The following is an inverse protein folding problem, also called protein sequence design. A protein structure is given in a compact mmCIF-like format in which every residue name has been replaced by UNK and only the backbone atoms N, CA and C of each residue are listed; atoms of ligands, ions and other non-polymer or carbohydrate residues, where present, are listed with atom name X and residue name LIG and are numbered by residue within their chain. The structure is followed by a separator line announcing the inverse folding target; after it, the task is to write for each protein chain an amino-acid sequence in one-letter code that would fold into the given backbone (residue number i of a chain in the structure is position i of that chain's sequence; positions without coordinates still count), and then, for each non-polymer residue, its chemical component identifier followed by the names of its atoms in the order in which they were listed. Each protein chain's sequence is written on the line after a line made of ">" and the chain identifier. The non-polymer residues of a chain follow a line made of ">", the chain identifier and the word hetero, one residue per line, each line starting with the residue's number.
data_IF_320260688813
#
_entry.id   IF_320260688813
#
_cell.length_a   1.000
_cell.length_b   1.000
_cell.length_c   1.000
_cell.angle_alpha   90.00
_cell.angle_beta   90.00
_cell.angle_gamma   90.00
#
_symmetry.space_group_name_H-M   'P 1'
#
loop_
_entity.id
_entity.type
_entity.pdbx_description
1 polymer ?
#
# COMPACT_ATOMS: atom_id res chain seq x y z
N UNK A 1 -4.75 4.79 19.50
CA UNK A 1 -5.87 5.73 19.53
C UNK A 1 -5.86 6.29 17.81
N UNK A 2 -5.04 6.60 17.34
CA UNK A 2 -4.39 6.53 16.27
C UNK A 2 -4.60 5.41 15.78
N UNK A 3 -5.01 5.64 14.64
CA UNK A 3 -5.06 4.11 13.22
C UNK A 3 -3.61 4.10 12.29
N UNK A 4 -3.53 3.21 11.93
CA UNK A 4 -1.89 2.89 11.07
C UNK A 4 -2.45 2.06 9.93
N UNK A 5 -2.40 2.19 8.82
CA UNK A 5 -2.51 0.77 7.80
C UNK A 5 -1.88 -0.33 8.06
N UNK A 6 -0.92 -0.13 8.72
CA UNK A 6 0.08 -1.66 9.01
C UNK A 6 1.07 -0.91 11.03
N UNK A 7 1.06 -1.88 11.21
CA UNK A 7 2.29 -1.59 12.68
C UNK A 7 3.60 -1.44 11.87
N UNK A 8 4.19 -1.56 11.09
CA UNK A 8 5.52 -1.23 10.81
C UNK A 8 5.65 -0.17 9.39
N UNK A 9 4.37 0.44 9.17
CA UNK A 9 4.30 2.20 8.42
C UNK A 9 3.64 2.72 9.99
N UNK A 10 4.71 4.03 9.97
CA UNK A 10 4.44 5.02 10.98
C UNK A 10 3.65 6.37 10.70
N UNK A 11 2.76 6.07 9.93
CA UNK A 11 1.55 6.82 9.23
C UNK A 11 -0.05 6.72 9.63
N UNK A 12 -0.34 7.48 10.52
CA UNK A 12 -1.71 7.79 11.12
C UNK A 12 -2.50 7.94 10.25
N UNK A 13 -3.56 7.62 10.06
CA UNK A 13 -4.83 7.83 9.35
C UNK A 13 -5.86 8.49 10.33
N UNK A 14 -6.13 8.21 11.13
CA UNK A 14 -7.04 8.90 11.86
C UNK A 14 -6.85 8.28 13.07
N UNK A 15 -8.03 9.05 14.11
CA UNK A 15 -7.68 8.77 15.39
C UNK A 15 -8.93 8.31 16.23
N UNK A 16 -9.39 7.10 16.61
CA UNK A 16 -10.60 7.21 17.20
C UNK A 16 -10.81 7.26 18.03
N UNK A 17 -10.37 8.35 19.05
CA UNK A 17 -10.95 9.10 20.04
C UNK A 17 -11.37 10.59 19.48
N UNK A 18 -11.54 10.98 18.40
CA UNK A 18 -11.71 12.19 17.37
C UNK A 18 -12.49 11.98 16.75
N UNK A 19 -12.50 10.69 16.01
CA UNK A 19 -13.41 10.52 14.84
C UNK A 19 -13.83 8.64 14.71
N UNK A 20 -15.22 8.43 14.08
CA UNK A 20 -15.71 7.33 13.88
C UNK A 20 -14.75 6.17 13.50
N UNK A 21 -14.74 5.25 13.69
CA UNK A 21 -13.42 4.30 12.64
C UNK A 21 -14.03 4.21 11.47
N UNK A 22 -15.19 3.85 10.95
CA UNK A 22 -15.74 4.01 10.09
C UNK A 22 -15.49 5.12 9.15
N UNK A 23 -15.47 6.48 9.45
CA UNK A 23 -15.27 7.34 8.48
C UNK A 23 -13.67 7.82 8.33
N UNK A 24 -12.81 7.27 9.32
CA UNK A 24 -11.17 6.95 9.32
C UNK A 24 -11.30 5.89 8.10
N UNK A 25 -11.84 4.93 8.25
CA UNK A 25 -11.71 3.70 7.23
C UNK A 25 -12.13 3.67 5.87
N UNK A 26 -13.39 5.01 5.27
CA UNK A 26 -13.90 4.61 4.19
C UNK A 26 -13.50 6.38 3.36
N UNK A 27 -13.11 6.97 4.49
CA UNK A 27 -12.73 8.69 4.35
C UNK A 27 -11.02 8.73 3.62
N UNK A 28 -10.46 8.19 4.88
CA UNK A 28 -8.73 8.36 4.42
C UNK A 28 -8.12 8.41 2.79
N UNK A 29 -7.65 9.25 2.53
CA UNK A 29 -7.16 9.10 1.24
C UNK A 29 -6.05 8.44 1.20
N UNK A 30 -5.46 8.51 2.21
CA UNK A 30 -4.34 6.66 2.09
C UNK A 30 -4.75 5.81 2.17
N UNK A 31 -5.76 5.75 3.01
CA UNK A 31 -6.22 3.64 3.11
C UNK A 31 -7.23 3.23 1.26
N UNK A 32 -7.79 4.77 0.97
CA UNK A 32 -8.26 4.42 -0.55
C UNK A 32 -7.19 4.48 -1.42
N UNK A 33 -5.80 4.94 -1.46
CA UNK A 33 -4.94 4.51 -2.45
C UNK A 33 -4.28 3.30 -2.24
N UNK A 34 -3.82 2.73 -0.79
CA UNK A 34 -3.49 1.71 -0.34
C UNK A 34 -4.58 0.44 -0.75
N UNK A 35 -6.15 0.45 -1.31
CA UNK A 35 -6.84 -0.59 -1.52
C UNK A 35 -6.95 -0.46 -3.12
N UNK A 36 -6.48 0.39 -3.76
CA UNK A 36 -6.23 0.68 -5.26
C UNK A 36 -4.96 -0.09 -5.63
N UNK A 37 -5.22 -1.29 -6.74
CA UNK A 37 -3.94 -1.57 -7.51
C UNK A 37 -3.15 -0.66 -8.56
N UNK A 38 -3.97 -0.01 -9.42
CA UNK A 38 -4.21 0.64 -10.21
C UNK A 38 -3.34 2.16 -10.00
N UNK A 39 -3.28 2.23 -8.65
CA UNK A 39 -2.34 3.28 -7.97
C UNK A 39 -1.20 3.24 -7.79
N UNK A 40 -0.16 1.70 -7.37
CA UNK A 40 1.01 1.34 -7.28
C UNK A 40 1.74 1.75 -8.80
N UNK A 41 2.85 2.15 -7.99
CA UNK A 41 3.95 2.67 -8.97
C UNK A 41 5.32 1.25 -9.08
N UNK A 42 6.14 1.61 -9.92
CA UNK A 42 7.32 0.95 -10.32
C UNK A 42 7.19 -0.87 -10.82
N UNK A 43 7.51 -2.06 -10.17
CA UNK A 43 7.07 -3.02 -10.72
C UNK A 43 6.24 -3.82 -9.94
N UNK A 44 5.77 -3.26 -8.77
CA UNK A 44 4.34 -3.12 -8.20
C UNK A 44 2.72 -2.86 -9.39
N UNK A 45 3.37 -1.25 -9.65
CA UNK A 45 1.69 -1.59 -10.84
C UNK A 45 1.91 -1.74 -12.09
N UNK A 46 2.90 -2.17 -12.61
CA UNK A 46 2.82 -3.39 -13.65
C UNK A 46 2.98 -5.02 -13.81
N UNK A 47 3.01 -5.03 -12.58
CA UNK A 47 3.06 -6.55 -12.09
C UNK A 47 1.88 -6.85 -12.26
N UNK A 48 1.47 -8.34 -13.15
CA UNK A 48 0.47 -9.28 -13.14
C UNK A 48 -0.12 -9.50 -12.19
N UNK A 49 0.41 -9.76 -10.76
CA UNK A 49 -0.28 -10.29 -9.16
C UNK A 49 -0.42 -8.89 -8.83
N UNK A 50 -0.41 -7.23 -9.39
CA UNK A 50 -0.66 -6.28 -8.44
C UNK A 50 -2.03 -6.27 -7.61
N UNK A 51 -3.18 -7.40 -8.45
CA UNK A 51 -4.65 -6.94 -7.57
C UNK A 51 -5.01 -8.26 -6.46
N UNK A 52 -3.81 -8.90 -6.44
CA UNK A 52 -3.41 -10.48 -5.27
C UNK A 52 -2.79 -9.93 -4.19
N UNK A 53 -1.47 -9.22 -4.85
CA UNK A 53 -0.28 -9.00 -4.20
C UNK A 53 0.14 -7.47 -4.07
N UNK A 54 0.08 -6.85 -3.34
CA UNK A 54 0.68 -5.28 -3.18
C UNK A 54 2.68 -5.22 -3.21
N UNK A 55 2.93 -6.01 -2.55
CA UNK A 55 3.87 -5.75 -1.57
C UNK A 55 4.21 -5.04 -0.45
N UNK A 56 5.17 -4.68 0.39
CA UNK A 56 4.74 -4.24 1.78
C UNK A 56 4.97 -2.58 1.58
N UNK A 57 4.00 -2.16 1.74
CA UNK A 57 4.07 -0.52 1.88
C UNK A 57 4.85 0.13 3.08
N UNK A 58 5.21 -0.45 3.86
CA UNK A 58 6.21 -0.37 5.33
C UNK A 58 7.61 -0.30 4.53
N UNK A 59 8.24 -1.38 3.51
CA UNK A 59 9.13 -1.43 3.20
C UNK A 59 9.33 -0.19 1.87
N UNK A 60 8.38 -0.19 0.84
CA UNK A 60 8.39 1.19 0.41
C UNK A 60 8.61 2.71 0.99
N UNK A 61 7.54 2.78 1.71
CA UNK A 61 7.97 3.72 2.42
C UNK A 61 9.34 4.51 3.44
N UNK A 62 9.76 3.38 3.99
CA UNK A 62 10.83 3.08 4.78
C UNK A 62 12.06 3.31 3.75
N UNK A 63 12.12 3.16 2.41
CA UNK A 63 13.26 3.21 1.71
C UNK A 63 13.27 4.02 0.24
N UNK A 64 12.18 5.32 0.06
CA UNK A 64 11.86 5.59 -0.77
C UNK A 64 11.23 7.03 -0.21
N UNK A 65 10.28 7.00 1.14
CA UNK A 65 9.22 7.75 1.49
C UNK A 65 7.92 7.76 1.13
N UNK A 66 7.55 6.69 -0.09
CA UNK A 66 6.53 6.62 -1.09
C UNK A 66 5.69 4.87 -0.82
N UNK A 67 4.31 5.32 -0.35
CA UNK A 67 3.39 4.09 0.38
C UNK A 67 3.25 3.41 -0.59
N UNK A 68 3.14 3.79 -2.09
CA UNK A 68 2.31 3.68 -3.38
C UNK A 68 3.74 3.25 -4.23
N UNK A 69 4.98 3.14 -3.76
CA UNK A 69 6.24 2.64 -4.43
C UNK A 69 6.14 1.25 -4.47
N UNK A 70 6.73 0.57 -5.34
CA UNK A 70 7.48 -0.63 -5.50
C UNK A 70 8.03 -1.24 -3.88
N UNK A 71 7.82 -2.59 -3.71
CA UNK A 71 8.63 -3.08 -2.41
C UNK A 71 9.78 -3.76 -2.70
N UNK A 72 11.21 -2.68 -2.62
CA UNK A 72 12.38 -3.10 -2.59
C UNK A 72 12.76 -4.38 -2.65
N UNK A 73 11.94 -5.01 -1.70
CA UNK A 73 12.99 -6.67 -1.13
C UNK A 73 11.95 -7.27 -2.09
N UNK A 74 10.53 -7.52 -2.96
CA UNK A 74 10.17 -8.11 -3.90
C UNK A 74 11.26 -8.75 -4.74
N UNK A 75 11.54 -10.35 -4.49
CA UNK A 75 11.83 -10.88 -5.65
C UNK A 75 11.74 -11.36 -6.88
N UNK A 76 10.33 -11.15 -7.09
CA UNK A 76 10.07 -11.53 -8.93
C UNK A 76 9.88 -10.29 -9.58
N UNK A 77 9.71 -10.19 -10.78
CA UNK A 77 10.22 -9.48 -12.24
C UNK A 77 8.87 -9.63 -12.66
N UNK A 78 8.17 -8.59 -12.85
CA UNK A 78 6.92 -8.33 -13.41
C UNK A 78 7.18 -8.97 -15.19
N UNK A 79 5.89 -9.68 -15.42
CA UNK A 79 6.85 -10.37 -17.11
C UNK A 79 7.28 -11.39 -16.98
N UNK A 80 8.02 -11.95 -16.09
CA UNK A 80 8.08 -13.44 -16.06
C UNK A 80 7.41 -14.72 -16.58
N UNK A 81 6.14 -14.61 -15.74
CA UNK A 81 4.80 -15.21 -15.89
C UNK A 81 4.30 -14.92 -17.72
N UNK A 82 5.01 -15.69 -18.78
CA UNK A 82 4.43 -16.30 -19.78
C UNK A 82 3.27 -16.44 -19.59
N UNK A 83 1.88 -15.44 -19.56
CA UNK A 83 0.37 -15.83 -19.85
C UNK A 83 0.10 -16.21 -21.37
N UNK A 84 0.70 -17.85 -21.73
CA UNK A 84 0.09 -18.55 -23.03
C UNK A 84 -1.55 -18.59 -23.25
#
# INVERSE_FOLDING_TARGET
>A
GDVTPCPYLPVSVGNVRQEPFGDIWYGSDILIALRDPDRLSGRCGRCEYRRACGGCRARAYGEVGDILAEDPCCPYEPGEVKHG
#
